data_IF_403980906978
#
_entry.id   IF_403980906978
#
_cell.length_a   1.000
_cell.length_b   1.000
_cell.length_c   1.000
_cell.angle_alpha   90.00
_cell.angle_beta   90.00
_cell.angle_gamma   90.00
#
_symmetry.space_group_name_H-M   'P 1'
#
loop_
_entity.id
_entity.type
_entity.pdbx_description
1 polymer ?
#
# COMPACT_ATOMS: atom_id res chain seq x y z
N UNK A 1 8.59 2.50 50.65
CA UNK A 1 7.81 1.12 50.16
C UNK A 1 6.43 1.80 50.08
N UNK A 2 6.04 1.72 48.82
CA UNK A 2 5.74 0.99 47.34
C UNK A 2 5.65 1.92 46.66
N UNK A 3 6.62 1.64 45.67
CA UNK A 3 6.38 1.81 44.19
C UNK A 3 5.12 1.33 43.49
N UNK A 4 4.02 2.06 42.81
CA UNK A 4 3.34 1.70 41.85
C UNK A 4 3.23 1.88 40.44
N UNK A 5 4.03 0.81 39.90
CA UNK A 5 3.69 0.69 38.61
C UNK A 5 3.04 1.31 37.29
N UNK A 6 3.82 2.42 37.26
CA UNK A 6 3.27 2.37 35.47
C UNK A 6 3.82 1.11 34.97
N UNK A 7 2.96 0.55 34.28
CA UNK A 7 3.05 -0.64 33.14
C UNK A 7 1.88 -0.75 32.34
N UNK A 8 1.79 0.45 31.72
CA UNK A 8 0.45 0.64 30.68
C UNK A 8 1.10 -0.09 29.13
N UNK A 9 2.18 -1.29 29.16
CA UNK A 9 1.74 -2.51 28.10
C UNK A 9 1.15 -1.61 26.47
N UNK A 10 1.12 -0.75 25.78
CA UNK A 10 0.67 -0.43 24.60
C UNK A 10 1.18 -1.54 24.04
N UNK A 11 0.87 -2.22 23.79
CA UNK A 11 1.22 -3.16 22.32
C UNK A 11 0.28 -3.48 21.38
N UNK A 12 0.20 -3.11 20.42
CA UNK A 12 -1.13 -2.91 19.13
C UNK A 12 -0.33 -4.43 18.73
N UNK A 13 -1.00 -5.52 19.19
CA UNK A 13 -0.21 -6.76 18.60
C UNK A 13 -1.77 -7.14 16.86
N UNK A 14 -2.17 -6.19 16.01
CA UNK A 14 -2.79 -6.27 15.20
C UNK A 14 -2.95 -7.77 14.58
N UNK A 15 -3.49 -8.90 14.63
CA UNK A 15 -3.50 -10.16 14.82
C UNK A 15 -4.13 -10.38 13.18
N UNK A 16 -4.82 -8.94 12.33
CA UNK A 16 -5.31 -9.14 11.60
C UNK A 16 -4.54 -7.46 10.05
N UNK A 17 -4.24 -8.11 9.30
CA UNK A 17 -3.44 -7.37 8.48
C UNK A 17 -4.10 -6.83 6.99
N UNK A 18 -5.48 -7.77 7.03
CA UNK A 18 -6.43 -7.39 5.93
C UNK A 18 -7.01 -5.92 5.69
N UNK A 19 -6.60 -4.91 5.95
CA UNK A 19 -6.84 -3.56 5.99
C UNK A 19 -6.97 -2.85 4.93
N UNK A 20 -8.39 -2.80 4.34
CA UNK A 20 -9.02 -2.59 2.77
C UNK A 20 -8.47 -1.23 2.87
N UNK A 21 -8.41 -0.84 1.47
CA UNK A 21 -8.31 0.45 1.05
C UNK A 21 -9.61 1.27 0.99
N UNK A 22 -9.71 2.57 1.36
CA UNK A 22 -11.32 2.90 1.85
C UNK A 22 -11.59 3.15 0.44
N UNK A 23 -13.20 3.26 0.33
CA UNK A 23 -13.23 2.80 -1.19
C UNK A 23 -13.72 4.39 -1.50
N UNK A 24 -13.89 5.22 -1.31
CA UNK A 24 -14.21 7.16 -1.82
C UNK A 24 -12.07 7.20 -2.00
N UNK A 25 -11.53 6.74 -1.28
CA UNK A 25 -9.84 6.82 -1.92
C UNK A 25 -9.49 6.09 -3.03
N UNK A 26 -9.67 4.67 -3.42
CA UNK A 26 -9.66 3.89 -4.49
C UNK A 26 -10.28 4.15 -5.47
N UNK A 27 -11.58 4.95 -5.66
CA UNK A 27 -12.59 5.28 -7.04
C UNK A 27 -11.99 6.39 -7.21
N UNK A 28 -11.54 7.49 -6.60
CA UNK A 28 -10.40 8.79 -6.95
C UNK A 28 -9.72 8.32 -7.74
N UNK A 29 -8.23 7.50 -7.08
CA UNK A 29 -7.38 6.67 -8.22
C UNK A 29 -7.83 6.29 -9.12
N UNK A 30 -8.78 5.28 -9.35
CA UNK A 30 -9.34 4.71 -10.18
C UNK A 30 -9.55 5.36 -11.31
N UNK A 31 -10.72 6.27 -10.94
CA UNK A 31 -11.11 6.96 -12.17
C UNK A 31 -9.98 8.14 -12.72
N UNK A 32 -8.70 8.35 -12.41
CA UNK A 32 -7.08 8.70 -13.19
C UNK A 32 -6.77 7.70 -13.62
N UNK A 33 -6.61 6.43 -13.51
CA UNK A 33 -6.12 5.51 -13.35
C UNK A 33 -6.44 4.23 -14.27
N UNK A 34 -7.84 4.00 -14.05
CA UNK A 34 -8.76 2.39 -14.47
C UNK A 34 -7.47 1.35 -14.11
N UNK A 35 -7.54 0.93 -12.87
CA UNK A 35 -6.90 -0.01 -12.78
C UNK A 35 -7.05 -1.31 -13.36
N UNK A 36 -6.81 -2.29 -13.92
CA UNK A 36 -6.97 -3.85 -14.11
C UNK A 36 -6.28 -4.96 -12.68
N UNK A 37 -5.29 -4.54 -12.10
CA UNK A 37 -4.88 -5.37 -11.00
C UNK A 37 -5.08 -4.40 -9.50
N UNK A 38 -5.31 -5.72 -8.81
CA UNK A 38 -4.86 -5.39 -7.13
C UNK A 38 -4.07 -6.24 -6.79
N UNK A 39 -2.67 -6.04 -6.16
CA UNK A 39 -1.60 -6.66 -6.44
C UNK A 39 -1.19 -7.11 -4.97
N UNK A 40 -2.19 -6.70 -3.80
CA UNK A 40 -2.47 -7.66 -2.62
C UNK A 40 -3.57 -7.37 -2.25
N UNK A 41 -4.30 -8.60 -2.49
CA UNK A 41 -6.07 -8.63 -2.17
C UNK A 41 -6.54 -9.91 -1.62
N UNK A 42 -7.61 -10.40 -1.26
CA UNK A 42 -8.37 -11.26 -1.27
C UNK A 42 -9.59 -11.19 -2.01
N UNK A 43 -10.20 -12.63 -2.42
CA UNK A 43 -11.37 -12.58 -2.14
C UNK A 43 -12.84 -11.66 -1.83
N UNK A 44 -12.65 -11.22 -0.66
CA UNK A 44 -13.12 -10.67 0.07
C UNK A 44 -13.13 -8.75 0.09
N UNK A 45 -11.62 -8.28 -0.32
CA UNK A 45 -11.63 -7.06 -0.01
C UNK A 45 -10.76 -6.77 -1.57
N UNK A 46 -10.45 -7.58 -2.47
CA UNK A 46 -10.21 -7.05 -3.50
C UNK A 46 -11.59 -5.73 -4.37
N UNK A 47 -9.75 -4.57 -4.75
CA UNK A 47 -10.55 -3.45 -4.75
C UNK A 47 -10.65 -3.53 -6.93
N UNK A 48 -9.98 -4.58 -7.66
CA UNK A 48 -10.42 -4.74 -9.24
C UNK A 48 -10.95 -6.30 -8.93
N UNK A 49 -11.54 -6.24 -10.50
CA UNK A 49 -11.63 -7.76 -11.01
C UNK A 49 -10.43 -8.68 -10.98
N UNK A 50 -8.77 -8.19 -11.31
CA UNK A 50 -7.95 -8.86 -11.47
C UNK A 50 -6.97 -8.66 -10.14
N UNK A 51 -7.02 -9.78 -9.34
CA UNK A 51 -6.58 -9.84 -7.88
C UNK A 51 -5.36 -10.72 -7.69
N UNK A 52 -4.45 -10.91 -6.72
CA UNK A 52 -3.47 -11.40 -6.69
C UNK A 52 -3.62 -11.66 -4.72
N UNK A 53 -3.63 -13.01 -4.61
CA UNK A 53 -3.87 -13.48 -3.28
C UNK A 53 -2.94 -13.41 -2.66
N UNK A 54 -3.13 -13.56 -0.94
CA UNK A 54 -2.25 -14.10 -0.35
C UNK A 54 -1.24 -15.76 -0.48
N UNK A 55 -2.03 -16.68 -1.21
CA UNK A 55 -2.04 -18.08 -1.57
C UNK A 55 -1.10 -17.89 -2.95
N UNK A 56 -1.34 -17.27 -3.29
CA UNK A 56 -0.48 -16.60 -5.70
C UNK A 56 1.01 -16.29 -4.96
N UNK A 57 1.58 -15.20 -4.16
CA UNK A 57 2.37 -14.45 -3.38
C UNK A 57 2.79 -13.74 -4.31
N UNK A 58 2.39 -12.27 -4.43
CA UNK A 58 2.79 -11.58 -5.24
C UNK A 58 4.08 -11.15 -5.54
N UNK A 59 4.59 -11.59 -4.58
CA UNK A 59 6.02 -10.86 -4.60
C UNK A 59 6.96 -11.82 -5.59
N UNK A 60 6.58 -13.18 -5.85
CA UNK A 60 6.50 -14.19 -6.56
C UNK A 60 5.92 -13.84 -8.46
N UNK A 61 5.43 -13.09 -8.46
CA UNK A 61 4.15 -12.60 -9.76
C UNK A 61 5.46 -12.30 -10.36
N UNK A 62 5.26 -12.46 -11.78
CA UNK A 62 6.03 -11.46 -12.75
C UNK A 62 5.03 -9.99 -13.19
N UNK A 63 5.43 -9.26 -12.47
CA UNK A 63 4.52 -8.15 -12.24
C UNK A 63 4.68 -7.20 -13.79
N UNK A 64 5.51 -7.18 -14.81
CA UNK A 64 5.59 -6.66 -15.79
C UNK A 64 5.17 -7.57 -17.24
N UNK A 65 4.98 -8.88 -16.73
CA UNK A 65 3.52 -9.28 -17.85
C UNK A 65 2.25 -9.16 -17.47
N UNK A 66 2.04 -8.35 -16.60
CA UNK A 66 0.18 -8.05 -16.27
C UNK A 66 -0.08 -6.43 -17.23
N UNK A 67 -1.24 -6.48 -17.84
CA UNK A 67 -1.44 -5.15 -18.56
C UNK A 67 -2.40 -4.68 -18.08
N UNK A 68 -2.17 -3.21 -18.51
CA UNK A 68 -2.74 -2.52 -17.87
C UNK A 68 -2.43 -2.18 -16.18
N UNK A 69 -2.47 -0.47 -15.42
CA UNK A 69 -2.25 -0.02 -14.67
C UNK A 69 -2.48 -1.18 -13.48
N UNK A 70 -1.78 -0.65 -12.17
CA UNK A 70 -1.74 -1.89 -11.21
C UNK A 70 -1.78 -0.79 -9.60
N UNK A 71 -2.92 -1.30 -8.84
CA UNK A 71 -2.89 -0.82 -7.52
C UNK A 71 -2.21 -1.85 -6.74
N UNK A 72 -1.82 -0.80 -5.67
CA UNK A 72 -1.00 -2.17 -4.55
C UNK A 72 -1.37 -1.22 -3.32
N UNK A 73 -1.81 -2.30 -2.53
CA UNK A 73 -2.30 -1.90 -0.90
C UNK A 73 -1.46 -2.97 0.08
N UNK A 74 -0.18 -2.91 0.24
CA UNK A 74 0.56 -4.11 0.57
C UNK A 74 0.12 -4.36 2.15
N UNK A 75 0.52 -5.57 2.46
CA UNK A 75 0.62 -5.88 4.57
C UNK A 75 1.78 -4.73 4.43
N UNK A 76 1.46 -4.47 5.80
CA UNK A 76 2.25 -3.07 6.52
C UNK A 76 3.01 -3.78 7.41
N UNK A 77 3.47 -4.68 7.17
CA UNK A 77 4.70 -5.32 8.15
C UNK A 77 5.82 -5.24 7.70
N UNK A 78 6.69 -6.23 7.90
CA UNK A 78 8.40 -6.28 7.89
C UNK A 78 8.91 -6.33 6.47
N UNK A 79 7.79 -7.08 5.44
CA UNK A 79 8.11 -6.78 4.00
C UNK A 79 7.73 -5.89 3.48
N UNK A 80 7.25 -4.95 3.92
CA UNK A 80 7.33 -3.80 2.87
C UNK A 80 8.39 -3.19 2.18
N UNK A 81 9.49 -3.37 2.55
CA UNK A 81 10.54 -2.30 1.48
C UNK A 81 10.53 -3.39 0.11
N UNK A 82 10.16 -4.75 0.81
CA UNK A 82 10.25 -6.00 -0.81
C UNK A 82 9.03 -5.39 -1.55
N UNK A 83 7.97 -4.91 -1.21
CA UNK A 83 7.00 -4.60 -2.46
C UNK A 83 6.85 -3.14 -2.90
N UNK A 84 7.55 -2.54 -2.24
CA UNK A 84 8.33 -1.23 -2.74
C UNK A 84 9.03 -1.16 -3.51
N UNK A 85 10.50 -2.31 -3.25
CA UNK A 85 11.11 -2.10 -4.44
C UNK A 85 11.13 -2.88 -5.19
N UNK A 86 10.18 -4.06 -5.40
CA UNK A 86 9.26 -4.58 -6.94
C UNK A 86 8.66 -3.84 -7.61
N UNK A 87 8.20 -3.13 -6.88
CA UNK A 87 7.31 -2.12 -7.52
C UNK A 87 8.25 -0.91 -8.74
N UNK A 88 8.73 -0.58 -7.38
CA UNK A 88 9.91 0.46 -8.76
C UNK A 88 11.11 -0.39 -9.78
N UNK A 89 11.01 -1.54 -9.48
CA UNK A 89 12.04 -2.20 -10.39
C UNK A 89 11.06 -3.00 -11.43
N UNK A 90 9.87 -2.80 -11.29
CA UNK A 90 8.59 -3.47 -12.22
C UNK A 90 8.64 -1.96 -12.97
N UNK A 91 8.35 -0.74 -12.92
CA UNK A 91 8.11 0.06 -13.47
C UNK A 91 9.25 0.58 -14.12
N UNK A 92 10.34 -0.02 -14.38
CA UNK A 92 11.64 0.59 -14.98
C UNK A 92 11.72 -0.40 -15.83
N UNK A 93 10.51 -1.43 -16.19
CA UNK A 93 10.63 -2.55 -17.12
C UNK A 93 9.34 -2.42 -17.98
N UNK A 94 8.11 -1.34 -17.41
CA UNK A 94 7.10 -1.30 -18.32
C UNK A 94 6.69 0.15 -18.42
N UNK A 95 5.83 0.73 -19.01
CA UNK A 95 5.16 1.43 -19.46
C UNK A 95 4.23 2.19 -18.26
N UNK A 96 3.32 1.50 -18.16
CA UNK A 96 2.06 1.47 -17.19
C UNK A 96 1.93 1.73 -15.82
N UNK A 97 1.03 2.34 -14.73
CA UNK A 97 1.63 2.83 -13.74
C UNK A 97 1.44 1.94 -12.63
N UNK A 98 1.98 1.71 -11.66
CA UNK A 98 2.06 1.31 -10.28
C UNK A 98 1.85 2.04 -9.43
N UNK A 99 0.99 2.34 -8.31
CA UNK A 99 0.16 3.27 -7.71
C UNK A 99 -0.19 2.35 -6.37
N UNK A 100 0.97 2.65 -5.06
CA UNK A 100 1.18 2.21 -4.17
C UNK A 100 0.44 3.46 -3.08
N UNK A 101 -0.43 2.41 -1.46
CA UNK A 101 -0.72 3.22 -0.67
C UNK A 101 -0.08 3.08 0.36
N UNK A 102 1.02 3.52 1.24
CA UNK A 102 2.45 2.46 2.04
C UNK A 102 2.19 4.08 3.10
N UNK A 103 2.16 3.61 4.27
CA UNK A 103 2.61 4.59 4.94
C UNK A 103 3.86 5.84 5.05
N UNK A 104 3.37 6.58 5.09
CA UNK A 104 4.95 8.08 5.02
C UNK A 104 5.50 7.87 6.29
N UNK A 105 6.54 6.62 6.16
CA UNK A 105 7.55 6.84 7.22
C UNK A 105 9.08 6.74 5.99
N UNK A 106 9.39 8.33 5.83
CA UNK A 106 10.00 8.90 4.73
C UNK A 106 11.74 9.26 5.34
N UNK A 107 11.83 8.29 6.48
CA UNK A 107 13.12 7.84 6.97
C UNK A 107 13.67 6.48 6.92
N UNK A 108 12.88 5.62 6.09
CA UNK A 108 13.30 4.39 6.26
C UNK A 108 13.79 4.07 5.00
N UNK A 109 14.72 2.81 4.76
CA UNK A 109 15.78 3.21 3.92
C UNK A 109 15.35 2.87 2.51
N UNK A 110 13.94 2.41 2.26
CA UNK A 110 13.23 1.80 0.98
C UNK A 110 12.99 2.96 0.52
N UNK A 111 12.28 4.30 1.46
CA UNK A 111 12.18 5.70 0.71
C UNK A 111 13.10 6.28 0.14
N UNK A 112 14.13 6.18 0.39
CA UNK A 112 15.60 6.74 -0.29
C UNK A 112 16.02 6.20 -1.07
N UNK A 113 15.82 4.63 -0.78
CA UNK A 113 16.65 3.64 -2.12
C UNK A 113 15.52 3.81 -3.39
N UNK A 114 14.58 3.54 -3.13
CA UNK A 114 13.47 3.68 -4.23
C UNK A 114 12.12 4.20 -4.49
N UNK A 115 11.93 5.39 -3.44
CA UNK A 115 11.04 6.69 -3.58
C UNK A 115 11.44 7.77 -3.91
N UNK A 116 12.28 8.24 -3.45
CA UNK A 116 12.97 9.58 -3.74
C UNK A 116 13.68 9.62 -4.76
N UNK A 117 13.08 10.44 -5.90
CA UNK A 117 13.82 11.32 -7.07
C UNK A 117 13.47 10.07 -8.32
N UNK A 118 12.59 8.82 -7.90
CA UNK A 118 12.04 7.95 -8.77
C UNK A 118 10.42 6.97 -8.71
N UNK A 119 9.45 8.44 -7.73
CA UNK A 119 7.99 8.27 -7.92
C UNK A 119 7.54 9.81 -8.02
N UNK A 120 6.64 10.04 -7.89
CA UNK A 120 5.40 10.56 -7.75
C UNK A 120 5.56 10.46 -6.92
N UNK A 121 5.10 11.47 -5.50
CA UNK A 121 4.41 11.29 -4.09
C UNK A 121 3.62 12.23 -3.63
N UNK A 122 2.69 11.89 -3.14
CA UNK A 122 1.27 12.35 -3.09
C UNK A 122 1.00 11.73 -1.14
N UNK A 123 1.64 12.86 -0.17
CA UNK A 123 0.83 12.59 1.07
C UNK A 123 -0.55 13.13 0.62
N UNK A 124 -1.27 12.29 1.91
CA UNK A 124 -2.60 12.46 2.27
C UNK A 124 -2.80 13.59 3.70
N UNK A 125 -3.68 14.28 3.39
CA UNK A 125 -4.37 15.32 4.61
C UNK A 125 -5.25 14.58 5.25
N UNK A 126 -5.00 14.65 6.92
CA UNK A 126 -5.59 13.49 7.55
C UNK A 126 -5.07 12.48 8.42
N UNK A 127 -5.31 11.44 8.90
CA UNK A 127 -5.20 10.00 9.26
C UNK A 127 -6.21 9.16 8.28
N UNK A 128 -5.77 8.34 7.46
CA UNK A 128 -6.46 7.37 7.06
C UNK A 128 -7.29 6.51 7.72
N UNK A 129 -8.57 6.72 7.46
CA UNK A 129 -9.25 4.85 8.08
C UNK A 129 -9.84 4.20 7.08
N UNK A 130 -8.60 2.98 7.51
CA UNK A 130 -9.04 2.01 6.73
C UNK A 130 -9.95 0.76 7.19
N UNK A 131 -10.60 0.04 5.83
CA UNK A 131 -11.95 -0.37 6.38
C UNK A 131 -12.05 -1.85 6.30
N UNK A 132 -12.70 -2.61 7.34
CA UNK A 132 -12.75 -3.90 7.24
C UNK A 132 -14.01 -4.48 6.89
N UNK A 133 -14.31 -5.19 6.15
CA UNK A 133 -15.51 -5.72 5.51
C UNK A 133 -16.64 -4.53 5.52
N UNK A 134 -15.67 -3.23 4.42
CA UNK A 134 -16.49 -1.88 3.95
C UNK A 134 -16.41 -1.11 4.82
N UNK A 135 -16.41 -1.61 6.37
CA UNK A 135 -16.46 -0.73 7.31
C UNK A 135 -15.55 0.01 8.09
N UNK A 136 -15.06 1.80 7.87
CA UNK A 136 -14.07 2.57 8.17
C UNK A 136 -13.95 2.13 9.93
N UNK A 137 -12.37 1.89 9.97
CA UNK A 137 -12.28 2.03 11.03
C UNK A 137 -11.31 3.04 11.85
N UNK A 138 -10.62 2.77 13.10
CA UNK A 138 -9.97 4.26 13.63
C UNK A 138 -9.26 4.93 12.69
N UNK A 139 -8.91 6.17 12.67
CA UNK A 139 -7.52 7.09 12.00
C UNK A 139 -6.20 5.79 12.63
N UNK A 140 -5.55 5.33 11.66
CA UNK A 140 -4.49 4.86 11.59
C UNK A 140 -3.63 5.74 12.44
N UNK A 141 -2.98 4.95 13.06
CA UNK A 141 -1.47 5.73 14.15
C UNK A 141 -0.38 6.62 12.95
N UNK A 142 -0.87 5.95 11.32
CA UNK A 142 0.71 6.75 10.76
C UNK A 142 -0.04 7.49 9.63
N UNK A 143 1.03 8.72 9.56
CA UNK A 143 0.60 8.95 7.94
C UNK A 143 0.47 8.46 7.08
N UNK A 144 0.03 8.32 5.57
CA UNK A 144 0.03 7.82 4.45
C UNK A 144 0.44 8.48 3.18
N UNK A 145 0.79 7.98 2.17
CA UNK A 145 1.26 8.43 0.90
C UNK A 145 0.46 7.56 -0.08
N UNK A 146 0.62 8.22 -0.89
CA UNK A 146 0.31 7.75 -2.40
C UNK A 146 1.57 7.80 -3.29
N UNK A 147 2.24 6.94 -3.34
CA UNK A 147 3.54 6.66 -4.26
C UNK A 147 2.70 5.84 -5.99
N UNK A 148 3.80 6.73 -7.20
CA UNK A 148 3.00 6.73 -8.24
C UNK A 148 4.26 6.19 -9.05
N UNK A 149 4.83 5.15 -9.70
CA UNK A 149 6.15 4.62 -10.31
C UNK A 149 5.31 4.74 -11.89
N UNK A 150 6.10 5.11 -12.67
CA UNK A 150 5.18 5.32 -14.05
C UNK A 150 6.14 6.01 -14.89
N UNK A 151 6.17 5.88 -16.31
CA UNK A 151 7.40 6.46 -17.50
C UNK A 151 6.74 7.66 -18.10
N UNK A 152 5.42 7.77 -18.15
CA UNK A 152 4.52 9.41 -18.24
C UNK A 152 4.29 9.89 -17.47
N UNK A 153 5.79 11.17 -16.80
CA UNK A 153 5.41 12.51 -16.32
C UNK A 153 4.70 12.90 -17.74
N UNK A 154 3.39 13.04 -17.61
CA UNK A 154 2.33 14.08 -18.09
C UNK A 154 2.61 15.28 -16.69
#
# INVERSE_FOLDING_TARGET
>A
MTSTLFNKKVGYSSKKEDWETPQYLFDRLNEKYNFKWDLAANDDNAKCANYITELENSLNVEWASLKGNLFLNPPYNRDLKMWVKKAYETSLKRDESIVLLIPSRTDTSYWHDYIFNKAKIKFLRGRLKFEINGVAGQPAPFPSAIIEFGRKQK
#
